data_IF_527005764929
#
_entry.id   IF_527005764929
#
_cell.length_a   1.000
_cell.length_b   1.000
_cell.length_c   1.000
_cell.angle_alpha   90.00
_cell.angle_beta   90.00
_cell.angle_gamma   90.00
#
_symmetry.space_group_name_H-M   'P 1'
#
loop_
_entity.id
_entity.type
_entity.pdbx_description
1 polymer ?
#
# COMPACT_ATOMS: atom_id res chain seq x y z
N UNK A 1 -9.13 -24.42 3.82
CA UNK A 1 -9.99 -23.64 3.27
C UNK A 1 -9.51 -24.08 1.40
N UNK A 2 -8.79 -23.66 0.99
CA UNK A 2 -8.32 -23.87 -0.02
C UNK A 2 -8.90 -25.37 -0.88
N UNK A 3 -8.56 -26.38 0.17
CA UNK A 3 -8.56 -27.98 -0.31
C UNK A 3 -10.29 -28.46 0.10
N UNK A 4 -10.76 -27.76 0.61
CA UNK A 4 -12.21 -27.83 0.94
C UNK A 4 -13.24 -27.25 -0.36
N UNK A 5 -12.91 -25.59 -0.94
CA UNK A 5 -13.10 -25.36 -2.12
C UNK A 5 -12.94 -26.64 -3.40
N UNK A 6 -11.39 -26.98 -3.42
CA UNK A 6 -11.17 -28.04 -4.69
C UNK A 6 -12.35 -28.76 -4.56
N UNK A 7 -12.52 -29.66 -2.91
CA UNK A 7 -13.06 -30.71 -3.47
C UNK A 7 -14.49 -30.47 -3.90
N UNK A 8 -15.42 -29.43 -3.31
CA UNK A 8 -16.28 -28.95 -3.86
C UNK A 8 -16.64 -28.79 -5.05
N UNK A 9 -15.62 -28.26 -6.00
CA UNK A 9 -16.03 -28.28 -7.72
C UNK A 9 -15.65 -29.92 -7.95
N UNK A 10 -14.63 -30.62 -7.24
CA UNK A 10 -14.58 -31.81 -7.62
C UNK A 10 -15.83 -32.76 -7.81
N UNK A 11 -16.74 -32.76 -6.09
CA UNK A 11 -18.28 -33.22 -6.20
C UNK A 11 -18.90 -32.73 -7.74
N UNK A 12 -18.98 -31.20 -7.67
CA UNK A 12 -19.74 -31.41 -8.81
C UNK A 12 -19.18 -31.87 -10.25
N UNK A 13 -18.16 -31.57 -10.76
CA UNK A 13 -17.43 -32.13 -11.70
C UNK A 13 -17.53 -33.60 -11.69
N UNK A 14 -17.86 -34.70 -10.78
CA UNK A 14 -17.93 -35.63 -10.92
C UNK A 14 -19.79 -36.43 -10.70
N UNK A 15 -20.08 -35.57 -10.41
CA UNK A 15 -21.86 -35.33 -10.90
C UNK A 15 -22.41 -35.46 -12.16
N UNK A 16 -21.64 -34.12 -12.86
CA UNK A 16 -21.57 -34.07 -14.22
C UNK A 16 -21.70 -34.97 -14.97
N UNK A 17 -19.89 -35.60 -14.71
CA UNK A 17 -19.51 -36.66 -15.58
C UNK A 17 -20.61 -37.89 -15.04
N UNK A 18 -21.06 -38.59 -14.13
CA UNK A 18 -21.72 -39.71 -13.37
C UNK A 18 -23.36 -39.51 -14.79
N UNK A 19 -23.75 -38.39 -14.51
CA UNK A 19 -24.85 -37.31 -15.24
C UNK A 19 -25.02 -37.70 -17.02
N UNK A 20 -23.47 -37.69 -17.68
CA UNK A 20 -23.47 -37.51 -18.67
C UNK A 20 -23.27 -39.38 -19.15
N UNK A 21 -22.39 -40.12 -17.82
CA UNK A 21 -22.51 -41.71 -18.51
C UNK A 21 -23.84 -41.98 -18.27
N UNK A 22 -24.86 -41.56 -17.42
CA UNK A 22 -26.21 -42.74 -16.84
C UNK A 22 -27.06 -41.86 -16.79
N UNK A 23 -27.58 -41.29 -18.07
CA UNK A 23 -28.42 -40.40 -18.04
C UNK A 23 -29.83 -40.67 -18.41
N UNK A 24 -30.38 -42.08 -17.87
CA UNK A 24 -31.50 -42.26 -17.87
C UNK A 24 -31.88 -42.57 -16.26
N UNK A 25 -30.65 -42.99 -15.32
CA UNK A 25 -30.78 -43.30 -14.12
C UNK A 25 -30.64 -41.87 -13.04
N UNK A 26 -29.69 -40.62 -13.86
CA UNK A 26 -29.74 -39.81 -13.14
C UNK A 26 -30.48 -38.30 -13.65
N UNK A 27 -30.95 -37.52 -12.55
CA UNK A 27 -31.44 -36.44 -13.39
C UNK A 27 -30.94 -35.33 -13.00
N UNK A 28 -30.90 -34.63 -14.04
CA UNK A 28 -30.24 -33.15 -14.01
C UNK A 28 -31.35 -32.07 -13.62
N UNK A 29 -32.39 -32.21 -13.55
CA UNK A 29 -33.75 -31.27 -13.76
C UNK A 29 -33.59 -30.22 -12.28
N UNK A 30 -32.95 -28.90 -12.31
CA UNK A 30 -32.90 -27.74 -11.32
C UNK A 30 -31.48 -27.59 -11.09
N UNK A 31 -30.48 -28.75 -11.86
CA UNK A 31 -29.09 -28.47 -11.56
C UNK A 31 -28.16 -27.47 -11.95
N UNK A 32 -28.75 -26.74 -13.00
CA UNK A 32 -28.01 -25.64 -13.11
C UNK A 32 -28.46 -24.50 -12.56
N UNK A 33 -29.59 -24.28 -11.98
CA UNK A 33 -29.68 -23.46 -10.86
C UNK A 33 -28.92 -23.44 -9.78
N UNK A 34 -28.70 -25.00 -9.73
CA UNK A 34 -27.76 -25.09 -8.20
C UNK A 34 -26.41 -25.13 -8.58
N UNK A 35 -25.69 -25.87 -9.31
CA UNK A 35 -24.59 -25.20 -9.76
C UNK A 35 -24.56 -23.78 -9.74
N UNK A 36 -25.24 -23.30 -10.27
CA UNK A 36 -25.12 -21.75 -10.63
C UNK A 36 -24.83 -21.03 -9.01
N UNK A 37 -25.75 -21.39 -8.08
CA UNK A 37 -25.72 -20.82 -6.53
C UNK A 37 -24.25 -21.64 -6.21
N UNK A 38 -23.87 -22.93 -6.14
CA UNK A 38 -22.46 -23.80 -5.66
C UNK A 38 -21.65 -22.76 -6.27
N UNK A 39 -21.63 -22.49 -7.43
CA UNK A 39 -19.92 -21.76 -8.12
C UNK A 39 -20.04 -19.84 -6.91
N UNK A 40 -21.04 -19.02 -7.31
CA UNK A 40 -21.35 -18.19 -6.80
C UNK A 40 -20.76 -17.71 -4.88
N UNK A 41 -21.16 -19.25 -4.26
CA UNK A 41 -20.72 -19.15 -2.90
C UNK A 41 -19.45 -19.02 -3.16
N UNK A 42 -19.08 -20.94 -4.09
CA UNK A 42 -17.13 -20.59 -3.89
C UNK A 42 -16.41 -19.67 -4.28
N UNK A 43 -17.06 -18.79 -5.37
CA UNK A 43 -16.23 -17.34 -5.71
C UNK A 43 -16.23 -15.97 -4.76
N UNK A 44 -17.37 -15.94 -3.61
CA UNK A 44 -17.47 -15.41 -2.79
C UNK A 44 -16.62 -15.86 -1.70
N UNK A 45 -16.20 -17.40 -1.33
CA UNK A 45 -15.13 -17.65 -0.65
C UNK A 45 -14.03 -17.40 -1.07
N UNK A 46 -13.41 -17.29 -2.12
CA UNK A 46 -12.35 -17.16 -3.09
C UNK A 46 -11.76 -15.93 -3.23
N UNK A 47 -12.50 -14.92 -2.93
CA UNK A 47 -12.49 -13.18 -3.04
C UNK A 47 -12.31 -12.68 -1.97
N UNK A 48 -12.78 -13.72 -0.65
CA UNK A 48 -12.89 -13.65 0.81
C UNK A 48 -11.20 -14.08 1.12
N UNK A 49 -10.79 -14.94 0.76
CA UNK A 49 -9.25 -16.15 0.86
C UNK A 49 -8.02 -15.04 0.41
N UNK A 50 -8.65 -14.49 -0.80
CA UNK A 50 -7.76 -13.42 -2.07
C UNK A 50 -7.48 -12.31 -1.02
N UNK A 51 -8.50 -11.63 -0.78
CA UNK A 51 -8.45 -10.48 0.30
C UNK A 51 -7.24 -10.22 1.59
N UNK A 52 -8.03 -11.43 2.33
CA UNK A 52 -7.73 -11.66 3.55
C UNK A 52 -5.58 -12.46 3.42
N UNK A 53 -5.34 -12.89 2.05
CA UNK A 53 -3.96 -13.21 1.98
C UNK A 53 -3.38 -11.75 1.34
N UNK A 54 -3.74 -11.10 0.75
CA UNK A 54 -2.95 -9.40 0.92
C UNK A 54 -2.75 -8.68 1.84
N UNK A 55 -3.93 -8.88 3.32
CA UNK A 55 -3.84 -8.24 4.17
C UNK A 55 -3.13 -8.98 4.98
N UNK A 56 -2.21 -10.60 4.64
CA UNK A 56 -1.66 -11.12 5.19
C UNK A 56 -0.54 -10.98 5.16
N UNK A 57 0.02 -10.65 3.46
CA UNK A 57 1.58 -10.62 2.60
C UNK A 57 1.72 -9.09 3.66
N UNK A 58 0.96 -7.89 3.49
CA UNK A 58 1.30 -6.94 3.97
C UNK A 58 1.22 -6.86 5.51
N UNK A 59 0.91 -7.89 6.57
CA UNK A 59 1.29 -7.66 7.72
C UNK A 59 2.74 -8.07 8.06
N UNK A 60 2.94 -9.37 7.05
CA UNK A 60 4.46 -10.05 7.28
C UNK A 60 5.06 -9.20 6.75
N UNK A 61 5.18 -8.62 5.40
CA UNK A 61 6.59 -7.70 4.85
C UNK A 61 6.39 -6.62 5.03
N UNK A 62 5.43 -6.15 5.76
CA UNK A 62 5.47 -4.42 6.12
C UNK A 62 5.31 -3.97 4.41
N UNK A 63 4.60 -2.70 4.84
CA UNK A 63 4.53 -1.51 3.72
C UNK A 63 5.71 -0.67 3.68
N UNK A 64 6.55 -0.70 2.27
CA UNK A 64 7.31 0.10 1.54
C UNK A 64 7.10 1.19 2.00
N UNK A 65 7.37 2.25 2.28
CA UNK A 65 7.03 3.57 2.49
C UNK A 65 8.14 4.38 2.22
N UNK A 66 8.12 5.61 1.82
CA UNK A 66 8.23 6.80 1.31
C UNK A 66 8.26 7.66 1.76
N UNK A 67 9.27 8.89 2.27
CA UNK A 67 8.66 10.33 2.98
C UNK A 67 8.91 11.33 1.85
N UNK A 68 8.48 12.14 0.99
CA UNK A 68 8.62 13.39 -0.06
C UNK A 68 7.90 14.49 0.48
N UNK A 69 8.73 16.02 0.34
CA UNK A 69 8.46 16.67 0.69
C UNK A 69 9.56 17.74 0.38
N UNK A 70 9.33 19.29 0.39
CA UNK A 70 9.97 20.15 0.12
C UNK A 70 11.39 20.16 1.49
N UNK A 71 12.70 20.71 1.20
CA UNK A 71 13.19 21.30 2.29
C UNK A 71 12.51 21.87 2.86
N UNK A 72 13.30 21.35 4.71
CA UNK A 72 12.27 21.84 5.82
C UNK A 72 10.90 21.60 5.85
N UNK A 73 9.73 21.29 4.98
CA UNK A 73 8.69 20.67 5.45
C UNK A 73 8.16 20.16 6.52
N UNK A 74 9.53 19.33 7.30
CA UNK A 74 8.60 18.37 8.46
C UNK A 74 9.07 16.97 8.24
N UNK A 75 10.08 16.86 7.13
CA UNK A 75 10.18 15.25 6.71
C UNK A 75 10.91 14.44 8.21
N UNK A 76 12.03 15.07 8.55
CA UNK A 76 12.65 14.60 9.40
C UNK A 76 12.33 14.36 11.28
N UNK A 77 11.27 15.16 10.93
CA UNK A 77 10.46 15.58 12.77
C UNK A 77 9.27 14.38 12.54
N UNK A 78 8.63 14.30 11.15
CA UNK A 78 7.80 13.01 11.30
C UNK A 78 8.48 11.84 11.34
N UNK A 79 9.57 11.58 10.91
CA UNK A 79 10.33 10.11 10.80
C UNK A 79 10.78 10.42 12.64
N UNK A 80 11.33 10.91 12.76
CA UNK A 80 11.41 10.69 14.51
C UNK A 80 10.76 10.96 15.21
N UNK A 81 9.23 11.39 15.13
CA UNK A 81 8.35 11.14 15.47
C UNK A 81 8.26 9.59 15.26
N UNK A 82 7.84 9.14 14.50
CA UNK A 82 7.15 7.83 14.20
C UNK A 82 8.16 6.96 14.53
N UNK A 83 9.60 7.29 14.64
CA UNK A 83 10.91 6.16 15.40
C UNK A 83 10.54 5.77 16.90
N UNK A 84 9.84 7.66 17.71
CA UNK A 84 10.14 7.53 18.95
C UNK A 84 8.81 6.98 19.78
N UNK A 85 7.77 6.62 18.80
CA UNK A 85 6.28 6.57 19.83
C UNK A 85 6.20 5.01 19.88
N UNK A 86 7.12 4.28 18.48
CA UNK A 86 7.05 2.38 18.99
C UNK A 86 8.67 1.72 18.48
N UNK A 87 9.88 2.25 19.10
CA UNK A 87 10.87 1.09 18.75
C UNK A 87 10.47 -0.09 18.09
N UNK A 88 10.53 -0.12 17.05
CA UNK A 88 10.63 -1.21 16.52
C UNK A 88 11.69 -1.84 16.77
N UNK A 89 11.67 -3.08 17.18
CA UNK A 89 12.99 -4.03 17.89
C UNK A 89 13.20 -4.32 15.99
N UNK A 90 14.64 -3.50 15.43
CA UNK A 90 15.06 -3.91 14.35
C UNK A 90 15.41 -5.15 14.54
N UNK A 91 14.54 -6.47 14.16
CA UNK A 91 15.69 -8.13 13.85
C UNK A 91 16.11 -7.94 12.94
N UNK A 92 17.76 -7.78 13.12
CA UNK A 92 19.08 -8.49 12.25
C UNK A 92 18.17 -9.48 11.36
N UNK A 93 17.39 -9.68 10.70
CA UNK A 93 16.97 -10.67 9.71
C UNK A 93 18.61 -10.58 8.61
N UNK A 94 19.27 -11.40 9.11
CA UNK A 94 20.49 -11.73 8.15
C UNK A 94 19.96 -12.63 7.04
N UNK A 95 20.52 -11.53 6.05
CA UNK A 95 20.19 -11.79 4.63
C UNK A 95 19.80 -10.86 3.97
N UNK A 96 19.28 -9.90 3.85
CA UNK A 96 19.44 -9.01 3.06
C UNK A 96 20.40 -7.87 2.96
N UNK A 97 21.78 -8.13 2.88
CA UNK A 97 22.48 -7.11 1.97
C UNK A 97 22.98 -6.55 0.75
N UNK A 98 22.32 -5.41 0.68
CA UNK A 98 23.07 -4.68 0.28
C UNK A 98 21.52 -3.44 -0.07
N UNK A 99 22.45 -1.82 0.23
CA UNK A 99 22.02 -0.58 -0.56
C UNK A 99 20.71 0.31 -0.09
N UNK A 100 19.82 0.09 1.29
CA UNK A 100 19.11 1.39 1.71
C UNK A 100 19.11 1.20 2.65
N UNK A 101 19.73 2.08 3.73
CA UNK A 101 19.60 2.31 5.05
C UNK A 101 17.59 2.09 5.02
N UNK A 102 16.88 1.24 5.37
CA UNK A 102 15.25 0.91 5.61
C UNK A 102 15.65 0.96 7.04
N UNK A 103 14.57 1.73 7.51
CA UNK A 103 14.16 1.78 9.60
C UNK A 103 12.95 1.47 9.23
N UNK A 104 12.35 0.02 9.73
CA UNK A 104 11.14 -0.31 10.22
C UNK A 104 10.72 -0.19 11.34
N UNK A 105 8.95 0.74 11.23
CA UNK A 105 8.67 1.14 12.08
C UNK A 105 7.47 0.61 12.03
N UNK A 106 7.03 0.57 13.17
CA UNK A 106 6.01 -0.49 13.82
C UNK A 106 4.88 0.17 14.58
N UNK A 107 3.65 0.68 13.72
CA UNK A 107 2.38 1.49 14.13
C UNK A 107 1.41 0.96 14.29
N UNK A 108 0.44 0.68 15.36
CA UNK A 108 -0.81 0.20 15.50
C UNK A 108 -0.40 -1.43 14.80
N UNK A 109 0.52 -2.26 15.10
CA UNK A 109 0.77 -3.73 14.46
C UNK A 109 0.98 -3.22 12.77
N UNK A 110 1.18 -2.66 12.26
CA UNK A 110 1.34 -2.36 10.85
C UNK A 110 2.52 -1.97 11.01
N UNK A 111 3.72 -2.61 9.98
CA UNK A 111 5.25 -2.65 9.50
C UNK A 111 5.14 -1.56 8.40
N UNK A 112 5.94 -0.49 8.57
CA UNK A 112 6.19 0.68 7.48
C UNK A 112 7.94 0.50 7.38
N UNK A 113 8.17 -0.32 6.69
CA UNK A 113 9.74 -0.55 6.37
C UNK A 113 9.80 0.93 5.22
N UNK A 114 10.64 2.07 6.28
CA UNK A 114 10.73 3.38 5.43
C UNK A 114 11.99 3.21 4.53
N UNK A 115 12.11 4.06 3.49
CA UNK A 115 13.11 3.99 2.61
C UNK A 115 13.53 5.05 2.19
N UNK A 116 14.82 5.29 2.35
CA UNK A 116 16.02 6.23 2.53
C UNK A 116 15.74 7.31 3.04
N UNK A 117 15.81 6.79 4.43
CA UNK A 117 16.08 7.74 5.93
C UNK A 117 17.23 8.22 6.30
N UNK A 118 18.42 8.11 4.70
CA UNK A 118 19.70 9.00 4.76
C UNK A 118 19.54 10.36 4.47
N UNK A 119 18.50 10.07 3.19
CA UNK A 119 18.21 11.60 2.58
C UNK A 119 17.46 12.36 3.21
N UNK A 120 16.61 11.91 4.18
CA UNK A 120 15.66 12.39 5.30
C UNK A 120 16.40 13.45 6.64
N UNK A 121 17.59 12.39 6.70
CA UNK A 121 18.67 12.94 7.69
C UNK A 121 19.65 13.97 7.14
N UNK A 122 19.98 13.61 6.28
CA UNK A 122 20.83 14.81 5.94
C UNK A 122 20.41 16.10 5.50
N UNK A 123 20.51 17.56 6.39
CA UNK A 123 20.15 18.57 6.10
C UNK A 123 21.07 19.41 5.10
N UNK A 124 21.91 19.00 4.76
CA UNK A 124 22.33 19.38 3.67
C UNK A 124 22.07 20.31 2.17
N UNK A 125 21.85 21.04 1.80
CA UNK A 125 21.60 22.02 0.07
C UNK A 125 22.11 21.27 -0.89
N UNK A 126 23.04 19.79 -0.99
CA UNK A 126 23.97 19.87 -2.05
C UNK A 126 23.39 18.72 -3.14
N UNK A 127 21.66 18.12 -2.60
CA UNK A 127 21.62 17.23 -3.02
C UNK A 127 19.66 17.31 -3.83
N UNK A 128 19.91 18.62 -4.67
CA UNK A 128 18.95 19.42 -5.18
C UNK A 128 18.86 18.42 -6.91
N UNK A 129 19.33 17.84 -7.32
CA UNK A 129 19.29 17.27 -9.06
C UNK A 129 19.90 15.70 -8.48
N UNK A 130 20.52 15.43 -7.81
CA UNK A 130 20.60 13.27 -7.81
C UNK A 130 19.71 13.42 -6.68
N UNK A 131 18.58 14.43 -5.90
CA UNK A 131 17.71 13.71 -4.83
C UNK A 131 16.29 13.54 -5.75
N UNK A 132 16.19 14.58 -6.61
CA UNK A 132 14.90 14.18 -7.31
C UNK A 132 14.51 12.80 -8.40
N UNK A 133 15.81 12.55 -8.99
CA UNK A 133 15.62 11.37 -9.40
C UNK A 133 15.16 10.16 -8.94
N UNK A 134 16.56 9.90 -7.16
CA UNK A 134 15.86 9.11 -6.60
C UNK A 134 14.79 9.12 -5.93
N UNK A 135 14.52 10.39 -5.21
CA UNK A 135 12.79 10.13 -5.24
C UNK A 135 12.16 9.95 -5.88
N UNK A 136 12.23 9.79 -7.38
CA UNK A 136 11.17 9.07 -8.31
C UNK A 136 11.19 7.89 -8.04
N UNK A 137 12.42 7.74 -8.17
CA UNK A 137 12.83 5.93 -8.14
C UNK A 137 11.93 5.43 -6.94
N UNK A 138 12.44 5.73 -5.58
CA UNK A 138 11.75 5.35 -4.34
C UNK A 138 10.24 5.46 -4.54
N UNK A 139 9.51 6.68 -4.90
CA UNK A 139 8.58 6.75 -4.99
C UNK A 139 7.69 5.53 -5.86
N UNK A 140 8.61 5.08 -7.09
CA UNK A 140 7.68 3.91 -7.66
C UNK A 140 7.87 2.89 -7.39
N UNK A 141 9.11 2.59 -6.32
CA UNK A 141 8.97 1.37 -5.65
C UNK A 141 8.30 0.83 -4.32
N UNK A 142 7.64 2.40 -3.83
CA UNK A 142 6.86 2.15 -2.71
C UNK A 142 5.27 1.79 -2.72
N UNK A 143 5.21 1.16 -1.73
CA UNK A 143 3.65 0.89 -1.63
C UNK A 143 2.68 2.05 -1.07
N UNK A 144 3.55 2.81 -0.54
CA UNK A 144 3.20 4.15 -0.08
C UNK A 144 3.89 5.24 0.02
N UNK A 145 3.32 6.39 -0.24
CA UNK A 145 4.21 7.54 -0.22
C UNK A 145 3.51 8.26 0.69
N UNK A 146 4.18 9.04 1.80
CA UNK A 146 3.65 9.97 2.69
C UNK A 146 4.23 11.48 2.08
N UNK A 147 3.21 12.29 1.85
CA UNK A 147 3.87 13.55 1.45
C UNK A 147 3.53 14.71 2.13
N UNK A 148 4.66 14.92 2.88
CA UNK A 148 5.04 16.13 4.02
C UNK A 148 4.65 17.82 3.27
N UNK A 149 3.85 18.46 3.52
CA UNK A 149 3.79 19.51 3.19
C UNK A 149 3.45 21.03 4.30
N UNK A 150 4.39 21.73 4.07
CA UNK A 150 4.19 22.77 5.07
C UNK A 150 3.39 23.50 4.61
N UNK A 151 2.03 23.62 5.14
CA UNK A 151 0.76 24.27 5.77
C UNK A 151 0.87 25.68 5.53
N UNK A 152 2.12 26.31 6.16
CA UNK A 152 2.32 27.86 6.50
C UNK A 152 2.70 28.58 5.39
N UNK A 153 3.08 27.88 4.15
CA UNK A 153 3.32 28.38 2.80
C UNK A 153 2.06 27.49 1.39
N UNK A 154 2.10 28.87 0.90
CA UNK A 154 0.93 28.74 -0.51
C UNK A 154 1.93 27.34 -1.47
N UNK A 155 1.68 26.53 -1.97
CA UNK A 155 2.17 25.26 -3.00
C UNK A 155 2.42 26.38 -3.91
N UNK A 156 4.11 26.11 -4.09
CA UNK A 156 4.88 26.40 -5.47
C UNK A 156 5.00 25.63 -6.23
N UNK A 157 6.22 25.88 -7.56
CA UNK A 157 6.90 24.88 -8.22
C UNK A 157 7.05 23.57 -8.16
N UNK A 158 7.80 23.64 -6.70
CA UNK A 158 8.63 22.64 -6.34
C UNK A 158 7.45 21.36 -6.29
N UNK A 159 6.14 21.89 -5.28
CA UNK A 159 5.06 21.11 -4.55
C UNK A 159 4.41 20.48 -6.14
N UNK A 160 3.84 21.33 -6.86
CA UNK A 160 3.80 20.36 -7.97
C UNK A 160 4.15 19.48 -8.91
N UNK A 161 5.87 19.24 -8.74
CA UNK A 161 6.66 19.04 -9.38
C UNK A 161 6.86 17.61 -8.68
N UNK A 162 6.55 17.61 -7.29
CA UNK A 162 6.30 16.42 -6.22
C UNK A 162 5.29 15.65 -6.74
N UNK A 163 4.19 16.53 -6.98
CA UNK A 163 2.98 15.87 -6.47
C UNK A 163 2.42 15.55 -8.09
N UNK A 164 3.05 15.84 -9.50
CA UNK A 164 3.25 15.33 -10.60
C UNK A 164 3.98 13.69 -10.64
N UNK A 165 5.15 13.49 -9.79
CA UNK A 165 5.94 12.44 -9.59
C UNK A 165 5.13 11.14 -8.88
N UNK A 166 4.35 12.27 -7.96
CA UNK A 166 3.78 10.94 -7.18
C UNK A 166 1.91 10.57 -7.17
N UNK A 167 1.77 11.27 -8.31
CA UNK A 167 0.12 11.68 -8.07
C UNK A 167 -0.13 9.87 -8.74
N UNK A 168 0.11 9.02 -9.81
CA UNK A 168 -0.17 7.93 -9.43
C UNK A 168 0.10 6.54 -8.62
N UNK A 169 0.63 7.46 -7.66
CA UNK A 169 0.85 6.39 -6.46
C UNK A 169 -0.58 6.34 -5.36
N UNK A 170 -0.03 5.51 -4.04
CA UNK A 170 -0.89 5.49 -2.88
C UNK A 170 -0.51 6.77 -2.39
N UNK A 171 -0.68 7.53 -1.71
CA UNK A 171 -0.31 8.68 -1.58
C UNK A 171 -1.50 9.31 -0.07
N UNK A 172 -0.66 9.39 0.95
CA UNK A 172 -1.22 10.24 2.13
C UNK A 172 -0.23 11.56 2.37
N UNK A 173 -1.17 12.60 1.94
CA UNK A 173 -0.76 13.86 2.62
C UNK A 173 -1.05 14.47 3.91
N UNK A 174 0.06 14.82 4.55
CA UNK A 174 0.21 15.08 5.61
C UNK A 174 0.70 16.42 5.34
N UNK A 175 -0.37 17.43 6.54
CA UNK A 175 -0.05 19.03 6.20
C UNK A 175 0.47 19.23 7.77
N UNK A 176 1.41 19.77 7.67
CA UNK A 176 2.38 20.04 8.76
C UNK A 176 2.57 21.13 9.07
N UNK A 177 3.38 21.57 10.55
CA UNK A 177 3.41 22.98 10.73
C UNK A 177 1.40 23.57 11.43
N UNK A 178 0.96 22.90 11.25
CA UNK A 178 -0.63 23.35 11.72
C UNK A 178 -0.27 23.90 12.99
N UNK A 179 0.62 24.25 13.86
CA UNK A 179 0.28 25.25 14.87
C UNK A 179 1.14 26.55 14.24
N UNK A 180 1.30 27.03 13.01
CA UNK A 180 0.83 28.48 12.24
C UNK A 180 0.07 28.56 11.12
N UNK A 181 -0.02 29.70 11.06
CA UNK A 181 -1.19 30.22 10.26
C UNK A 181 -1.34 29.41 8.56
N UNK A 182 -2.60 28.80 8.33
CA UNK A 182 -2.78 27.81 7.29
C UNK A 182 -2.87 28.53 6.28
N UNK A 183 -2.03 28.68 5.01
CA UNK A 183 -1.72 29.19 3.58
C UNK A 183 -2.02 28.05 2.54
N UNK A 184 -2.47 26.94 2.70
CA UNK A 184 -2.97 25.63 2.23
C UNK A 184 -4.16 25.13 2.59
N UNK A 185 -5.16 24.62 2.08
CA UNK A 185 -6.06 24.05 2.90
C UNK A 185 -5.84 22.49 1.90
N UNK A 186 -6.71 21.68 2.48
CA UNK A 186 -7.50 20.44 1.86
C UNK A 186 -7.81 20.47 0.15
N UNK A 187 -8.86 21.62 0.21
CA UNK A 187 -9.35 21.54 -1.04
C UNK A 187 -7.89 21.90 -1.92
N UNK A 188 -7.06 22.87 -1.53
CA UNK A 188 -6.09 23.33 -3.04
C UNK A 188 -5.09 22.10 -3.02
N UNK A 189 -5.07 20.91 -1.96
CA UNK A 189 -4.33 19.89 -2.62
C UNK A 189 -5.24 18.55 -3.65
N UNK A 190 -6.42 18.63 -3.21
CA UNK A 190 -7.53 17.96 -4.33
C UNK A 190 -7.36 18.48 -5.34
N UNK A 191 -7.15 20.19 -5.59
CA UNK A 191 -7.31 20.46 -6.74
C UNK A 191 -6.20 20.11 -7.59
N UNK A 192 -4.87 20.14 -6.71
CA UNK A 192 -3.44 20.01 -6.84
C UNK A 192 -3.45 18.37 -7.66
N UNK A 193 -4.09 17.47 -7.21
CA UNK A 193 -4.51 16.27 -7.43
C UNK A 193 -5.23 15.85 -8.64
N UNK A 194 -5.44 17.03 -8.57
CA UNK A 194 -6.84 16.97 -10.21
C UNK A 194 -8.11 16.47 -9.68
N UNK A 195 -8.52 16.51 -8.47
CA UNK A 195 -9.63 15.83 -7.69
C UNK A 195 -9.67 14.55 -7.38
N UNK A 196 -8.87 13.70 -6.96
CA UNK A 196 -8.38 12.34 -6.80
C UNK A 196 -9.04 12.18 -5.16
N UNK A 197 -9.43 11.53 -4.93
CA UNK A 197 -9.85 10.97 -3.19
C UNK A 197 -8.23 10.44 -2.93
#
# INVERSE_FOLDING_TARGET
KVKSLRAALLYEIAFIESALDDPEHISTEGYPEKLGKITQELLEELGKLIASAEDGLLRKEGIRTVIVGKPNAGKSSLLNLLVGEERAIVTDIAGTTRDALEESIRLKGISLNIIDTAGIRSTDDIVEKIGVERARQYAKEADLVLYVVDSSRPLDENDRQIIEMIRDQKVIVLLNKSDLEAAVSETDLQEAFGGRE
#
